data_IF_311218225674
#
_entry.id   IF_311218225674
#
_cell.length_a   1.000
_cell.length_b   1.000
_cell.length_c   1.000
_cell.angle_alpha   90.00
_cell.angle_beta   90.00
_cell.angle_gamma   90.00
#
_symmetry.space_group_name_H-M   'P 1'
#
loop_
_entity.id
_entity.type
_entity.pdbx_description
1 polymer ?
#
# COMPACT_ATOMS: atom_id res chain seq x y z
N UNK A 1 -55.98 -4.27 12.61
CA UNK A 1 -54.32 -4.69 12.66
C UNK A 1 -53.90 -4.31 11.40
N UNK A 2 -53.22 -3.43 11.41
CA UNK A 2 -52.54 -3.22 9.80
C UNK A 2 -50.96 -3.81 10.29
N UNK A 3 -50.72 -4.88 10.10
CA UNK A 3 -49.60 -5.91 9.66
C UNK A 3 -48.60 -5.13 8.76
N UNK A 4 -47.36 -4.56 9.50
CA UNK A 4 -46.09 -4.07 9.01
C UNK A 4 -45.40 -5.02 8.69
N UNK A 5 -45.43 -5.10 7.38
CA UNK A 5 -44.51 -6.05 6.43
C UNK A 5 -42.80 -4.96 6.36
N UNK A 6 -42.04 -5.82 7.27
CA UNK A 6 -40.31 -5.76 7.59
C UNK A 6 -39.64 -5.85 6.29
N UNK A 7 -39.63 -5.15 5.35
CA UNK A 7 -38.59 -5.89 4.01
C UNK A 7 -37.18 -5.56 4.69
N UNK A 8 -36.52 -6.94 5.06
CA UNK A 8 -35.11 -6.59 4.93
C UNK A 8 -34.48 -6.75 3.37
N UNK A 9 -33.84 -5.62 3.49
CA UNK A 9 -32.78 -5.15 2.17
C UNK A 9 -31.18 -6.23 2.68
N UNK A 10 -31.16 -7.43 2.35
CA UNK A 10 -29.66 -8.00 1.89
C UNK A 10 -28.94 -7.27 1.04
N UNK A 11 -27.86 -6.30 1.73
CA UNK A 11 -27.19 -5.85 0.97
C UNK A 11 -25.88 -7.11 0.59
N UNK A 12 -26.39 -7.60 -0.18
CA UNK A 12 -24.98 -8.76 -0.82
C UNK A 12 -23.76 -7.49 -1.60
N UNK A 13 -22.87 -7.20 -0.47
CA UNK A 13 -21.68 -7.05 -0.41
C UNK A 13 -20.72 -8.14 -1.34
N UNK A 14 -20.60 -7.64 -3.05
CA UNK A 14 -19.88 -8.00 -3.93
C UNK A 14 -18.47 -7.35 -3.16
N UNK A 15 -17.75 -8.53 -2.87
CA UNK A 15 -15.98 -8.28 -3.22
C UNK A 15 -15.87 -8.57 -4.15
N UNK A 16 -15.49 -6.97 -5.19
CA UNK A 16 -14.84 -7.56 -6.08
C UNK A 16 -13.32 -8.17 -5.95
N UNK A 17 -13.14 -9.36 -6.75
CA UNK A 17 -11.42 -10.17 -6.51
C UNK A 17 -10.62 -8.96 -7.20
N UNK A 18 -9.80 -9.01 -6.67
CA UNK A 18 -8.19 -8.06 -6.90
C UNK A 18 -7.75 -8.42 -8.27
N UNK A 19 -7.50 -7.57 -8.87
CA UNK A 19 -6.95 -7.65 -10.29
C UNK A 19 -5.28 -8.71 -10.23
N UNK A 20 -5.45 -9.15 -11.27
CA UNK A 20 -4.49 -11.07 -11.07
C UNK A 20 -2.73 -10.23 -10.38
N UNK A 21 -2.69 -9.15 -10.95
CA UNK A 21 -1.16 -8.83 -10.09
C UNK A 21 -1.05 -8.33 -8.95
N UNK A 22 -2.55 -7.97 -8.56
CA UNK A 22 -2.41 -6.88 -7.27
C UNK A 22 -2.54 -8.17 -6.24
N UNK A 23 -3.08 -9.40 -6.63
CA UNK A 23 -3.69 -10.46 -5.65
C UNK A 23 -2.41 -11.35 -5.75
N UNK A 24 -1.52 -11.41 -6.79
CA UNK A 24 0.00 -12.00 -6.63
C UNK A 24 0.84 -11.30 -5.83
N UNK A 25 0.76 -10.29 -5.62
CA UNK A 25 1.70 -8.87 -4.79
C UNK A 25 1.39 -9.21 -3.45
N UNK A 26 0.11 -9.28 -3.34
CA UNK A 26 -0.42 -9.26 -1.62
C UNK A 26 0.16 -10.74 -1.56
N UNK A 27 -0.32 -11.69 -2.51
CA UNK A 27 0.47 -13.41 -1.45
C UNK A 27 2.22 -12.99 -1.36
N UNK A 28 2.60 -12.52 -2.21
CA UNK A 28 3.85 -12.65 -1.93
C UNK A 28 4.27 -11.89 -0.96
N UNK A 29 3.67 -10.71 -0.24
CA UNK A 29 3.93 -10.15 1.08
C UNK A 29 3.55 -11.23 2.23
N UNK A 30 2.74 -11.79 1.96
CA UNK A 30 2.36 -13.01 2.77
C UNK A 30 3.28 -14.08 3.24
N UNK A 31 3.66 -14.47 1.83
CA UNK A 31 4.84 -15.48 2.19
C UNK A 31 6.04 -14.78 2.73
N UNK A 32 6.36 -13.69 2.68
CA UNK A 32 7.77 -13.13 3.12
C UNK A 32 7.18 -12.15 4.32
N UNK A 33 6.18 -12.37 5.37
CA UNK A 33 6.07 -11.14 6.44
C UNK A 33 6.89 -11.88 7.45
N UNK A 34 7.78 -11.13 8.07
CA UNK A 34 8.46 -11.09 8.94
C UNK A 34 9.54 -11.59 8.95
N UNK A 35 10.17 -11.76 7.28
CA UNK A 35 11.46 -11.88 6.94
C UNK A 35 11.87 -11.18 6.76
N UNK A 36 13.55 -10.83 6.16
CA UNK A 36 14.35 -9.58 5.38
C UNK A 36 13.82 -10.44 3.83
N UNK A 37 13.57 -9.48 3.03
CA UNK A 37 13.61 -9.79 1.53
C UNK A 37 14.92 -8.78 1.11
N UNK A 38 16.06 -9.82 0.23
CA UNK A 38 17.22 -9.60 -0.30
C UNK A 38 18.05 -9.03 0.82
N UNK A 39 18.18 -7.43 0.77
CA UNK A 39 19.19 -6.49 1.56
C UNK A 39 18.63 -5.75 2.75
N UNK A 40 17.42 -6.25 2.63
CA UNK A 40 16.30 -5.53 3.42
C UNK A 40 16.14 -3.96 3.53
N UNK A 41 16.41 -3.38 2.23
CA UNK A 41 15.82 -2.10 1.40
C UNK A 41 14.30 -1.96 0.97
N UNK A 42 14.11 -0.72 1.60
CA UNK A 42 12.59 -1.19 1.50
C UNK A 42 11.69 -1.15 0.02
N UNK A 43 12.81 -0.64 -0.74
CA UNK A 43 12.73 -0.98 -2.55
C UNK A 43 13.08 -2.68 -2.63
N UNK A 44 13.82 -3.37 -2.52
CA UNK A 44 13.92 -4.55 -1.86
C UNK A 44 12.41 -5.66 -1.87
N UNK A 45 11.26 -5.17 -1.13
CA UNK A 45 10.26 -5.50 -1.00
C UNK A 45 9.62 -5.83 -2.58
N UNK A 46 9.25 -4.17 -3.13
CA UNK A 46 8.66 -4.08 -4.35
C UNK A 46 9.37 -4.58 -5.25
N UNK A 47 10.74 -5.06 -5.67
CA UNK A 47 11.33 -5.58 -6.54
C UNK A 47 10.86 -7.07 -6.60
N UNK A 48 10.97 -7.81 -5.52
CA UNK A 48 10.57 -9.02 -5.28
C UNK A 48 9.14 -9.14 -5.73
N UNK A 49 8.19 -8.26 -5.14
CA UNK A 49 7.03 -8.53 -5.16
C UNK A 49 6.67 -8.22 -6.84
N UNK A 50 7.03 -7.45 -7.46
CA UNK A 50 7.11 -6.88 -8.96
C UNK A 50 7.48 -8.54 -9.48
N UNK A 51 8.55 -8.74 -9.40
CA UNK A 51 9.41 -10.06 -9.85
C UNK A 51 8.31 -11.47 -9.66
N UNK A 52 7.81 -11.40 -8.59
CA UNK A 52 6.71 -12.72 -8.06
C UNK A 52 5.86 -12.74 -8.73
N UNK A 53 4.86 -11.64 -9.14
CA UNK A 53 4.11 -11.41 -10.21
C UNK A 53 3.92 -11.29 -11.64
N UNK A 54 5.28 -11.43 -12.01
CA UNK A 54 5.39 -11.14 -12.86
C UNK A 54 4.98 -9.98 -14.10
N UNK A 55 5.09 -8.98 -12.84
CA UNK A 55 4.52 -7.57 -13.59
C UNK A 55 5.48 -7.00 -14.43
N UNK A 56 5.29 -6.11 -14.82
CA UNK A 56 6.14 -5.33 -15.74
C UNK A 56 7.09 -4.65 -14.73
N UNK A 57 8.35 -3.97 -14.65
CA UNK A 57 9.25 -3.16 -13.98
C UNK A 57 10.64 -2.71 -14.72
N UNK A 58 10.60 -1.95 -15.18
CA UNK A 58 12.00 -1.16 -15.64
C UNK A 58 13.13 -0.71 -14.70
N UNK A 59 14.37 -1.32 -14.61
CA UNK A 59 15.27 -1.10 -14.27
C UNK A 59 16.39 -0.74 -14.66
N UNK A 60 16.19 -0.40 -16.16
CA UNK A 60 17.40 0.43 -17.09
C UNK A 60 18.42 1.59 -16.51
N UNK A 61 17.42 2.48 -15.60
CA UNK A 61 18.22 3.96 -15.50
C UNK A 61 17.83 4.32 -13.71
N UNK A 62 18.21 5.39 -13.32
CA UNK A 62 17.79 6.19 -12.25
C UNK A 62 16.56 6.40 -12.41
N UNK A 63 16.02 7.23 -12.95
CA UNK A 63 14.69 7.64 -13.43
C UNK A 63 13.86 6.68 -13.34
N UNK A 64 13.51 5.18 -13.64
CA UNK A 64 13.09 4.00 -13.98
C UNK A 64 12.54 3.49 -12.64
N UNK A 65 13.71 3.19 -11.57
CA UNK A 65 13.59 2.30 -10.64
C UNK A 65 13.35 2.42 -9.38
N UNK A 66 12.14 3.75 -9.65
CA UNK A 66 11.09 3.53 -8.38
C UNK A 66 10.05 4.29 -8.88
N UNK A 67 9.75 3.82 -10.17
CA UNK A 67 8.39 3.68 -10.94
C UNK A 67 8.22 2.29 -11.18
N UNK A 68 6.82 2.09 -10.15
CA UNK A 68 6.47 0.24 -10.51
C UNK A 68 4.95 0.20 -10.70
N UNK A 69 5.09 1.21 -12.13
CA UNK A 69 3.78 0.63 -12.88
C UNK A 69 3.30 1.87 -13.55
N UNK A 70 2.01 1.92 -13.29
CA UNK A 70 1.26 2.78 -13.71
C UNK A 70 0.72 3.55 -12.35
N UNK A 71 1.08 5.37 -13.00
CA UNK A 71 1.03 5.77 -11.89
C UNK A 71 -0.77 6.41 -11.01
N UNK A 72 -1.58 6.15 -10.37
CA UNK A 72 -2.77 6.13 -9.97
C UNK A 72 -2.72 7.86 -9.52
N UNK A 73 -4.40 8.16 -10.07
CA UNK A 73 -4.56 9.42 -9.47
C UNK A 73 -5.78 8.81 -8.37
N UNK A 74 -5.32 8.62 -7.10
CA UNK A 74 -5.74 7.98 -6.19
C UNK A 74 -6.87 8.90 -5.22
N UNK A 75 -6.79 10.23 -5.98
CA UNK A 75 -8.19 11.04 -5.55
C UNK A 75 -8.97 10.95 -6.75
N UNK A 76 -9.22 10.10 -7.53
CA UNK A 76 -10.06 9.77 -8.80
C UNK A 76 -10.43 8.54 -8.76
N UNK A 77 -8.93 7.60 -8.69
CA UNK A 77 -9.25 6.52 -8.61
C UNK A 77 -8.80 5.54 -7.45
N UNK A 78 -9.75 4.47 -7.26
CA UNK A 78 -9.78 2.93 -5.94
C UNK A 78 -8.37 3.08 -5.95
N UNK A 79 -7.79 3.25 -4.49
CA UNK A 79 -6.76 2.24 -4.43
C UNK A 79 -6.88 1.14 -3.73
N UNK A 80 -5.79 0.16 -4.26
CA UNK A 80 -6.37 -1.89 -4.01
C UNK A 80 -5.38 -2.15 -3.71
N UNK A 81 -5.05 -3.23 -2.74
CA UNK A 81 -4.38 -4.51 -1.95
C UNK A 81 -3.13 -4.34 -2.82
N UNK A 82 -2.03 -4.87 -3.19
CA UNK A 82 -1.18 -4.85 -4.19
C UNK A 82 -0.60 -4.13 -4.74
N UNK A 83 -1.18 -2.34 -4.36
CA UNK A 83 -0.61 -1.18 -5.15
C UNK A 83 0.48 -0.62 -4.41
N UNK A 84 1.61 -0.49 -5.48
CA UNK A 84 2.71 0.05 -4.71
C UNK A 84 3.04 1.19 -4.56
N UNK A 85 3.88 1.91 -3.53
CA UNK A 85 3.57 3.60 -2.99
C UNK A 85 5.49 4.01 -2.74
N UNK A 86 6.06 4.79 -3.59
CA UNK A 86 6.69 5.45 -3.68
C UNK A 86 6.44 7.08 -2.40
N UNK A 87 7.41 7.32 -1.75
CA UNK A 87 6.92 8.53 -0.70
C UNK A 87 8.34 9.49 -1.16
N UNK A 88 8.22 10.59 -0.99
CA UNK A 88 9.00 11.47 -1.36
C UNK A 88 8.86 12.74 -0.30
N UNK A 89 9.89 12.74 0.61
CA UNK A 89 9.63 14.11 2.31
C UNK A 89 8.15 13.68 2.08
N UNK A 90 7.69 12.53 2.66
CA UNK A 90 6.61 12.97 3.52
C UNK A 90 6.77 13.11 4.97
N UNK A 91 5.41 13.86 5.42
CA UNK A 91 5.46 14.16 6.43
C UNK A 91 3.73 13.70 6.99
N UNK A 92 3.71 12.96 8.20
CA UNK A 92 2.68 12.68 8.74
C UNK A 92 2.00 13.69 10.12
N UNK A 93 1.21 14.19 10.40
CA UNK A 93 0.82 14.31 11.61
C UNK A 93 -0.56 14.15 12.24
N UNK A 94 -0.80 13.47 13.37
CA UNK A 94 -1.73 12.37 14.05
C UNK A 94 -1.80 12.68 15.55
N UNK A 95 -3.03 13.05 16.16
CA UNK A 95 -2.75 12.54 17.51
C UNK A 95 -3.88 11.29 17.89
N UNK A 96 -3.09 10.67 18.88
CA UNK A 96 -3.40 9.70 19.67
C UNK A 96 -3.62 10.06 21.21
N UNK A 97 -5.28 10.00 21.54
CA UNK A 97 -5.30 10.40 22.67
C UNK A 97 -4.73 12.25 22.81
N UNK A 98 -4.13 12.02 24.05
CA UNK A 98 -3.61 13.56 24.03
C UNK A 98 -2.22 14.09 23.48
N UNK A 99 -1.97 13.11 22.98
CA UNK A 99 -0.16 13.29 22.38
C UNK A 99 -0.44 13.32 20.72
N UNK A 100 0.28 13.86 20.16
CA UNK A 100 0.71 14.66 19.00
C UNK A 100 1.69 13.93 18.55
N UNK A 101 1.59 13.37 17.53
CA UNK A 101 2.73 12.89 17.02
C UNK A 101 3.27 13.17 15.13
N UNK A 102 4.37 13.32 15.13
CA UNK A 102 4.99 13.46 13.90
C UNK A 102 5.63 12.35 13.08
N UNK A 103 5.52 11.57 11.91
CA UNK A 103 6.23 11.00 10.96
C UNK A 103 6.63 11.27 9.89
N UNK A 104 8.18 11.45 9.47
CA UNK A 104 8.90 11.63 8.47
C UNK A 104 9.37 10.62 7.82
N UNK A 105 9.11 10.62 6.28
CA UNK A 105 9.65 9.56 5.06
C UNK A 105 10.45 10.39 4.17
N UNK A 106 11.92 10.29 4.17
CA UNK A 106 12.42 11.13 3.36
C UNK A 106 12.48 10.78 2.19
N UNK A 107 12.75 9.39 1.72
CA UNK A 107 12.67 8.16 0.64
C UNK A 107 12.41 6.65 1.36
N UNK A 108 11.23 6.41 0.98
CA UNK A 108 10.56 5.39 1.50
C UNK A 108 10.11 4.53 -0.01
N UNK A 109 9.31 2.81 0.34
CA UNK A 109 8.99 2.28 -0.46
C UNK A 109 7.91 1.69 0.05
N UNK A 110 6.55 1.05 -0.08
CA UNK A 110 5.68 0.18 0.63
C UNK A 110 4.77 -0.41 -0.05
N UNK A 111 4.01 -1.13 0.04
CA UNK A 111 3.03 -1.97 -1.07
C UNK A 111 2.02 -1.84 0.33
N UNK A 112 0.72 -1.76 -0.97
CA UNK A 112 -0.77 -1.35 0.11
C UNK A 112 -1.19 -3.01 0.59
N UNK A 113 -1.05 -3.02 1.89
CA UNK A 113 -1.59 -4.59 2.51
C UNK A 113 -3.05 -5.20 2.09
N UNK A 114 -3.54 -3.61 2.82
CA UNK A 114 -5.14 -3.44 2.97
C UNK A 114 -5.16 -2.08 3.20
N UNK A 115 -6.77 -1.66 2.51
CA UNK A 115 -7.40 -0.63 2.36
C UNK A 115 -8.49 -0.94 3.55
N UNK A 116 -8.44 0.33 4.54
CA UNK A 116 -9.51 0.26 5.97
C UNK A 116 -10.70 1.00 5.23
N UNK A 117 -10.46 2.11 4.54
CA UNK A 117 -11.07 2.77 4.04
C UNK A 117 -10.27 3.83 3.49
N UNK A 118 -11.46 5.29 3.06
CA UNK A 118 -10.82 6.85 2.04
C UNK A 118 -9.41 7.38 2.58
N UNK A 119 -8.78 6.97 1.75
CA UNK A 119 -6.70 7.14 1.88
C UNK A 119 -6.44 7.37 3.43
N UNK A 120 -6.98 5.69 3.73
CA UNK A 120 -6.49 4.91 4.95
C UNK A 120 -6.08 3.39 5.18
N UNK A 121 -5.14 2.80 4.89
CA UNK A 121 -3.87 1.86 4.49
C UNK A 121 -3.46 0.86 5.51
N UNK A 122 -3.11 -0.04 5.40
CA UNK A 122 -2.25 -0.61 6.03
C UNK A 122 -0.81 -0.76 4.76
N UNK A 123 0.53 -0.54 5.20
CA UNK A 123 1.25 -0.93 4.39
C UNK A 123 2.24 -1.77 4.68
N UNK A 124 2.59 -2.41 3.65
CA UNK A 124 3.73 -3.33 4.54
C UNK A 124 5.22 -2.70 3.73
N UNK A 125 5.98 -3.01 4.55
CA UNK A 125 7.31 -2.96 3.98
C UNK A 125 8.73 -2.90 4.77
N UNK A 126 10.05 -2.84 4.68
CA UNK A 126 11.18 -3.22 5.54
C UNK A 126 11.69 -2.02 5.49
N UNK A 127 12.88 -2.00 6.72
CA UNK A 127 13.90 -0.68 6.41
C UNK A 127 13.26 -0.05 7.49
N UNK A 128 12.69 -0.17 8.38
CA UNK A 128 11.68 0.48 9.27
C UNK A 128 12.76 1.15 10.67
N UNK A 129 12.12 2.16 11.41
CA UNK A 129 12.21 2.17 12.63
C UNK A 129 12.16 0.71 13.69
N UNK A 130 10.61 -0.03 13.73
CA UNK A 130 9.56 -0.53 13.87
C UNK A 130 10.18 -2.10 13.58
N UNK A 131 10.79 -2.62 12.32
CA UNK A 131 10.62 -3.72 11.83
C UNK A 131 12.44 -4.25 11.41
N UNK A 132 13.07 -2.88 11.41
CA UNK A 132 14.69 -2.49 11.19
C UNK A 132 14.61 -3.19 9.60
N UNK A 133 14.87 -4.35 9.03
CA UNK A 133 15.35 -5.18 7.67
C UNK A 133 14.56 -6.06 7.49
N UNK A 134 13.65 -6.63 8.23
CA UNK A 134 12.03 -7.31 8.22
C UNK A 134 11.18 -6.53 7.67
N UNK A 135 10.46 -7.51 6.92
CA UNK A 135 9.01 -6.52 6.20
C UNK A 135 8.37 -6.92 7.77
N UNK A 136 7.63 -5.88 7.61
CA UNK A 136 6.16 -5.35 8.40
C UNK A 136 5.23 -4.40 8.12
N UNK A 137 4.02 -4.76 8.76
CA UNK A 137 3.05 -3.86 8.40
C UNK A 137 2.67 -2.34 9.34
N UNK A 138 2.33 -0.96 8.89
CA UNK A 138 2.11 -0.03 9.40
C UNK A 138 1.20 0.18 9.13
N UNK A 139 -0.16 1.37 10.03
CA UNK A 139 -1.17 2.09 9.06
C UNK A 139 -0.55 2.70 8.73
N UNK A 140 -1.20 3.57 7.38
CA UNK A 140 -0.73 5.01 7.00
C UNK A 140 -1.42 5.55 6.18
N UNK A 141 -2.51 6.76 6.90
CA UNK A 141 -3.56 7.39 6.96
C UNK A 141 -3.24 9.20 5.94
N UNK A 142 -3.10 8.94 4.72
CA UNK A 142 -2.71 10.17 3.32
C UNK A 142 -3.47 11.25 4.24
N UNK A 143 -5.02 11.30 5.74
CA UNK A 143 -5.50 12.35 5.57
C UNK A 143 -4.89 13.01 6.71
N UNK A 144 -3.68 12.66 7.25
CA UNK A 144 -3.07 12.84 8.12
C UNK A 144 -1.84 13.71 7.38
N UNK A 145 -1.40 13.67 6.03
CA UNK A 145 -0.34 13.94 5.56
C UNK A 145 -0.57 15.37 5.30
N UNK A 146 0.35 16.16 5.76
CA UNK A 146 0.77 18.06 5.80
C UNK A 146 1.92 18.56 4.89
N UNK A 147 3.03 17.41 4.14
CA UNK A 147 3.99 17.96 3.79
C UNK A 147 4.09 16.20 2.78
N UNK A 148 4.83 16.45 1.34
CA UNK A 148 5.13 15.66 0.60
C UNK A 148 4.95 14.88 -0.86
N UNK A 149 5.11 14.23 -1.30
CA UNK A 149 4.09 13.81 -2.11
C UNK A 149 4.16 11.81 -2.09
N UNK A 150 3.40 11.56 -2.36
CA UNK A 150 2.99 9.89 -2.37
C UNK A 150 2.16 9.87 -3.68
N UNK A 151 3.38 8.68 -4.50
CA UNK A 151 2.92 8.42 -5.91
C UNK A 151 2.65 6.45 -5.77
N UNK A 152 1.41 6.89 -5.58
CA UNK A 152 1.07 5.17 -5.60
C UNK A 152 1.01 4.92 -7.04
N UNK A 153 1.55 3.08 -7.70
CA UNK A 153 1.10 2.60 -8.99
C UNK A 153 0.19 1.67 -8.53
N UNK A 154 0.09 1.31 -9.53
CA UNK A 154 -1.21 0.10 -10.26
C UNK A 154 0.04 -0.95 -10.71
N UNK A 155 0.50 -1.99 -10.76
CA UNK A 155 1.20 -2.95 -11.45
C UNK A 155 0.63 -2.90 -12.75
N UNK A 156 1.08 -3.16 -13.84
CA UNK A 156 0.80 -3.31 -15.16
C UNK A 156 1.83 -4.92 -15.69
N UNK A 157 1.33 -5.61 -16.47
CA UNK A 157 1.69 -6.47 -17.27
C UNK A 157 2.96 -6.39 -17.98
N UNK A 158 3.96 -7.52 -18.47
CA UNK A 158 5.08 -6.48 -20.12
C UNK A 158 4.71 -6.78 -20.80
#
# INVERSE_FOLDING_TARGET
MKSIMLLFLLTLSFKADLPPLNAKIVDYVNSVMGKKVDRGECWDLAAGALAYSNAYFDRSSQKTVLIYGRLLDYKKEEVLPGDLIQFKNVELKYKKGNVSYTESMAQHTAIVYKVNGSLDYEIAHQNTGEWGKKVGVSNFNLNNMTKGKVMIYRPIEK
#
